data_IF_318392776825
#
_entry.id   IF_318392776825
#
_cell.length_a   1.000
_cell.length_b   1.000
_cell.length_c   1.000
_cell.angle_alpha   90.00
_cell.angle_beta   90.00
_cell.angle_gamma   90.00
#
_symmetry.space_group_name_H-M   'P 1'
#
loop_
_entity.id
_entity.type
_entity.pdbx_description
1 polymer ?
#
# COMPACT_ATOMS: atom_id res chain seq x y z
N UNK A 1 17.40 -2.36 -18.33
CA UNK A 1 17.25 -2.70 -17.07
C UNK A 1 15.91 -3.58 -16.67
N UNK A 2 15.83 -3.67 -15.06
CA UNK A 2 14.95 -4.90 -14.87
C UNK A 2 13.54 -3.42 -14.47
N UNK A 3 12.13 -4.29 -14.91
CA UNK A 3 11.32 -3.59 -14.31
C UNK A 3 10.32 -4.99 -13.96
N UNK A 4 9.49 -4.13 -13.34
CA UNK A 4 8.32 -4.94 -12.63
C UNK A 4 6.93 -4.18 -12.43
N UNK A 5 5.95 -4.79 -13.22
CA UNK A 5 5.10 -4.22 -12.93
C UNK A 5 4.16 -4.40 -11.42
N UNK A 6 4.38 -5.67 -10.36
CA UNK A 6 3.74 -5.98 -9.17
C UNK A 6 4.86 -4.87 -8.01
N UNK A 7 4.19 -4.35 -7.40
CA UNK A 7 5.30 -3.47 -6.12
C UNK A 7 5.77 -4.46 -5.25
N UNK A 8 4.70 -5.84 -4.74
CA UNK A 8 5.52 -6.47 -3.89
C UNK A 8 6.62 -7.55 -4.20
N UNK A 9 6.42 -7.88 -5.69
CA UNK A 9 7.21 -8.72 -6.50
C UNK A 9 8.61 -7.74 -6.78
N UNK A 10 8.81 -6.08 -6.47
CA UNK A 10 9.72 -5.37 -6.99
C UNK A 10 10.57 -5.23 -5.14
N UNK A 11 9.36 -5.50 -4.23
CA UNK A 11 9.67 -5.23 -2.77
C UNK A 11 10.42 -6.58 -2.54
N UNK A 12 10.48 -7.81 -2.94
CA UNK A 12 11.01 -9.07 -2.77
C UNK A 12 12.41 -8.86 -4.03
N UNK A 13 12.59 -8.01 -5.03
CA UNK A 13 13.36 -7.87 -5.30
C UNK A 13 14.32 -6.74 -4.88
N UNK A 14 14.01 -6.14 -4.39
CA UNK A 14 15.33 -5.01 -3.02
C UNK A 14 15.26 -6.02 -1.96
N UNK A 15 14.55 -6.55 -1.36
CA UNK A 15 15.10 -7.54 -0.25
C UNK A 15 16.03 -8.57 -0.77
N UNK A 16 15.74 -8.96 -1.11
CA UNK A 16 17.05 -9.72 -2.44
C UNK A 16 18.16 -9.21 -2.66
N UNK A 17 18.49 -7.87 -2.45
CA UNK A 17 19.61 -6.96 -2.49
C UNK A 17 19.91 -6.67 -3.84
N UNK A 18 18.81 -6.77 -4.89
CA UNK A 18 19.07 -6.51 -6.51
C UNK A 18 18.86 -4.85 -6.51
N UNK A 19 18.81 -4.09 -5.58
CA UNK A 19 18.70 -2.49 -5.71
C UNK A 19 17.75 -2.02 -4.40
N UNK A 20 17.14 -0.68 -4.74
CA UNK A 20 16.11 -0.03 -4.42
C UNK A 20 14.92 0.31 -4.83
N UNK A 21 13.78 0.43 -4.34
CA UNK A 21 12.70 0.64 -4.44
C UNK A 21 11.90 1.51 -3.77
N UNK A 22 10.70 2.42 -4.54
CA UNK A 22 9.61 2.58 -3.92
C UNK A 22 8.51 2.64 -3.74
N UNK A 23 8.07 2.37 -2.68
CA UNK A 23 6.76 1.24 -1.82
C UNK A 23 5.87 2.51 -1.24
N UNK A 24 4.87 1.99 -0.95
CA UNK A 24 3.72 2.38 0.08
C UNK A 24 4.25 1.31 1.16
N UNK A 25 4.55 2.56 2.57
CA UNK A 25 4.90 2.26 3.85
C UNK A 25 4.23 0.70 4.06
N UNK A 26 2.85 1.05 3.93
CA UNK A 26 1.81 0.08 5.04
C UNK A 26 1.81 -1.44 4.43
N UNK A 27 2.74 -1.54 2.97
CA UNK A 27 2.73 -2.71 2.50
C UNK A 27 3.98 -3.50 2.89
N UNK A 28 4.71 -2.88 3.30
CA UNK A 28 6.41 -3.74 3.52
C UNK A 28 6.87 -3.20 5.03
N UNK A 29 5.64 -3.19 6.24
CA UNK A 29 6.05 -2.96 7.38
C UNK A 29 6.75 -4.15 7.90
N UNK A 30 6.29 -5.24 7.73
CA UNK A 30 6.81 -6.31 8.06
C UNK A 30 8.02 -6.82 7.96
N UNK A 31 8.72 -6.24 6.63
CA UNK A 31 10.10 -6.25 6.15
C UNK A 31 10.60 -5.35 6.51
N UNK A 32 10.14 -3.93 6.84
CA UNK A 32 11.37 -3.21 7.77
C UNK A 32 10.97 -3.81 9.52
N UNK A 33 10.35 -4.00 10.02
CA UNK A 33 10.35 -4.92 11.38
C UNK A 33 10.95 -6.09 11.25
N UNK A 34 11.38 -6.92 10.33
CA UNK A 34 12.60 -7.88 10.31
C UNK A 34 13.87 -7.29 9.53
N UNK A 35 14.15 -6.30 9.46
CA UNK A 35 15.24 -5.36 8.52
C UNK A 35 15.42 -6.23 7.46
N UNK A 36 14.51 -7.22 6.76
CA UNK A 36 14.89 -7.57 5.45
C UNK A 36 14.88 -6.59 4.35
N UNK A 37 14.36 -5.44 4.90
CA UNK A 37 14.56 -3.88 3.65
C UNK A 37 14.39 -2.61 5.01
N UNK A 38 15.20 -2.04 4.38
CA UNK A 38 15.53 -0.47 5.36
C UNK A 38 15.67 0.67 4.62
N UNK A 39 15.01 1.94 5.34
CA UNK A 39 14.49 2.78 4.78
C UNK A 39 15.39 3.83 4.65
N UNK A 40 15.86 4.43 3.14
CA UNK A 40 16.96 4.89 2.80
C UNK A 40 17.10 6.26 3.05
N UNK A 41 15.99 6.76 3.30
CA UNK A 41 15.59 8.05 3.12
C UNK A 41 13.96 8.42 3.92
N UNK A 42 14.64 9.39 5.15
CA UNK A 42 13.38 10.17 5.71
C UNK A 42 13.03 10.72 5.41
N UNK A 43 12.38 10.51 4.17
CA UNK A 43 11.33 11.43 3.44
C UNK A 43 10.26 10.64 2.63
N UNK A 44 9.35 10.70 3.49
CA UNK A 44 8.09 10.07 2.54
C UNK A 44 7.16 11.26 0.99
N UNK A 45 6.93 10.59 0.18
CA UNK A 45 6.66 11.30 -0.64
C UNK A 45 5.18 10.99 -0.96
N UNK A 46 4.41 11.92 -0.75
CA UNK A 46 2.99 12.42 -1.02
C UNK A 46 2.69 12.08 -2.75
N UNK A 47 2.20 10.92 -3.15
CA UNK A 47 1.32 11.18 -4.21
C UNK A 47 0.13 11.55 -4.42
N UNK A 48 -0.23 11.93 -5.69
CA UNK A 48 -1.33 12.42 -5.47
C UNK A 48 -2.58 10.93 -6.10
N UNK A 49 -2.09 9.80 -5.59
CA UNK A 49 -2.58 8.61 -6.15
C UNK A 49 -3.42 8.17 -4.76
N UNK A 50 -4.21 7.73 -4.25
CA UNK A 50 -5.27 6.98 -3.54
C UNK A 50 -5.79 5.62 -3.57
N UNK A 51 -5.86 4.62 -2.41
CA UNK A 51 -6.88 3.67 -2.61
C UNK A 51 -8.66 4.21 -3.02
N UNK A 52 -8.91 3.52 -3.48
CA UNK A 52 -10.27 3.58 -3.44
C UNK A 52 -11.17 2.76 -3.30
N UNK A 53 -12.65 2.68 -2.91
CA UNK A 53 -13.78 1.73 -2.73
C UNK A 53 -14.31 2.26 -3.61
N UNK A 54 -14.82 1.02 -4.57
CA UNK A 54 -15.66 1.56 -5.32
C UNK A 54 -16.66 0.82 -5.62
N UNK A 55 -18.19 0.85 -5.77
CA UNK A 55 -19.14 0.59 -5.37
C UNK A 55 -20.52 0.67 -6.56
N UNK A 56 -21.05 -0.27 -7.29
CA UNK A 56 -21.70 0.12 -7.98
C UNK A 56 -23.08 1.03 -7.84
N UNK A 57 -23.56 1.90 -8.25
CA UNK A 57 -24.73 2.87 -8.03
C UNK A 57 -25.85 2.57 -7.24
N UNK A 58 -26.43 1.32 -7.41
CA UNK A 58 -27.50 0.64 -7.04
C UNK A 58 -27.35 0.09 -5.69
N UNK A 59 -25.75 0.24 -4.96
CA UNK A 59 -25.41 -0.69 -4.05
C UNK A 59 -24.85 0.15 -3.29
N UNK A 60 -25.01 1.75 -3.22
CA UNK A 60 -24.55 2.52 -2.59
C UNK A 60 -24.99 2.34 -1.26
N UNK A 61 -26.29 2.32 -1.39
CA UNK A 61 -27.26 2.36 0.34
C UNK A 61 -27.28 0.80 0.81
N UNK A 62 -26.68 0.12 0.25
CA UNK A 62 -26.79 -1.36 0.67
C UNK A 62 -25.98 -1.55 2.19
N UNK A 63 -26.50 -2.06 3.16
CA UNK A 63 -26.18 -1.96 4.71
C UNK A 63 -24.44 -2.14 4.95
N UNK A 64 -23.88 -3.59 4.24
CA UNK A 64 -23.42 -4.06 4.39
C UNK A 64 -21.70 -3.30 3.41
N UNK A 65 -22.49 -2.34 2.39
CA UNK A 65 -21.48 -1.55 2.16
C UNK A 65 -21.27 -0.52 2.73
N UNK A 66 -22.09 0.31 3.10
CA UNK A 66 -22.11 1.14 4.16
C UNK A 66 -21.11 0.78 5.24
N UNK A 67 -21.70 -0.47 5.96
CA UNK A 67 -20.95 -0.94 6.85
C UNK A 67 -19.51 -1.46 6.74
N UNK A 68 -19.01 -1.58 5.82
CA UNK A 68 -17.45 -1.64 5.38
C UNK A 68 -16.75 -0.80 4.88
N UNK A 69 -17.62 0.93 4.18
CA UNK A 69 -17.32 2.17 3.69
C UNK A 69 -17.00 2.68 5.01
N UNK A 70 -17.74 3.01 6.66
CA UNK A 70 -17.66 3.29 7.37
C UNK A 70 -16.38 2.67 8.20
N UNK A 71 -16.28 1.48 8.70
CA UNK A 71 -14.82 0.54 9.11
C UNK A 71 -13.53 1.33 8.36
N UNK A 72 -13.36 1.32 6.99
CA UNK A 72 -12.77 1.31 6.32
C UNK A 72 -12.13 2.61 6.49
N UNK A 73 -12.91 3.60 6.60
CA UNK A 73 -12.55 5.31 6.84
C UNK A 73 -12.71 5.16 8.12
N UNK A 74 -12.80 4.52 9.41
CA UNK A 74 -12.13 4.34 10.62
C UNK A 74 -11.11 3.73 10.87
N UNK A 75 -10.81 2.80 10.16
CA UNK A 75 -9.42 2.06 10.01
C UNK A 75 -8.13 3.12 9.41
N UNK A 76 -8.72 3.34 8.27
CA UNK A 76 -7.66 4.35 7.26
C UNK A 76 -7.07 5.61 8.56
N UNK A 77 -7.70 5.73 9.09
CA UNK A 77 -7.27 7.33 9.67
C UNK A 77 -5.81 6.55 10.60
N UNK A 78 -4.50 7.41 9.89
CA UNK A 78 -3.46 7.39 10.69
C UNK A 78 -2.95 8.93 11.35
#
# INVERSE_FOLDING_TARGET
GMYFEQLLTAAQAAAAGMGAVLLPRFLIEKEIEQAELVELFELPLRGEQGYYLVTPPENVDYAPVVALREWLLGAARV
#
